data_IF_147378382617
#
_entry.id   IF_147378382617
#
_cell.length_a   1.000
_cell.length_b   1.000
_cell.length_c   1.000
_cell.angle_alpha   90.00
_cell.angle_beta   90.00
_cell.angle_gamma   90.00
#
_symmetry.space_group_name_H-M   'P 1'
#
loop_
_entity.id
_entity.type
_entity.pdbx_description
1 polymer ?
#
# COMPACT_ATOMS: atom_id res chain seq x y z
N UNK A 1 -19.73 -59.08 24.08
CA UNK A 1 -18.35 -58.59 24.23
C UNK A 1 -17.52 -58.94 22.38
N UNK A 2 -17.76 -58.08 21.94
CA UNK A 2 -16.55 -58.00 20.24
C UNK A 2 -15.87 -57.37 20.16
N UNK A 3 -14.57 -58.08 20.24
CA UNK A 3 -13.26 -57.59 19.99
C UNK A 3 -12.94 -57.94 18.33
N UNK A 4 -13.09 -57.12 17.58
CA UNK A 4 -12.14 -57.48 16.18
C UNK A 4 -11.50 -56.12 15.82
N UNK A 5 -10.16 -56.55 15.79
CA UNK A 5 -8.72 -55.35 15.69
C UNK A 5 -9.35 -55.27 14.33
N UNK A 6 -8.78 -53.93 13.40
CA UNK A 6 -8.69 -53.42 12.66
C UNK A 6 -7.14 -54.42 11.90
N UNK A 7 -7.02 -55.34 10.95
CA UNK A 7 -5.37 -55.48 9.85
C UNK A 7 -5.27 -54.43 9.15
N UNK A 8 -4.20 -54.54 9.01
CA UNK A 8 -3.25 -54.17 7.81
C UNK A 8 -3.56 -52.46 7.30
N UNK A 9 -2.29 -51.75 7.32
CA UNK A 9 -1.76 -51.20 6.03
C UNK A 9 -0.26 -49.95 7.34
N UNK A 10 0.55 -50.50 7.10
CA UNK A 10 1.93 -50.57 6.01
C UNK A 10 1.75 -49.25 5.80
N UNK A 11 3.33 -48.79 6.15
CA UNK A 11 4.68 -48.24 5.31
C UNK A 11 4.30 -47.04 4.12
N UNK A 12 4.92 -46.38 5.61
CA UNK A 12 5.82 -44.65 4.79
C UNK A 12 5.28 -44.02 3.55
N UNK A 13 4.54 -43.38 4.11
CA UNK A 13 4.42 -41.67 3.15
C UNK A 13 5.27 -40.46 3.46
N UNK A 14 6.44 -40.87 3.60
CA UNK A 14 7.20 -39.33 2.23
C UNK A 14 6.97 -38.16 3.37
N UNK A 15 8.44 -37.68 3.90
CA UNK A 15 8.31 -36.60 4.15
C UNK A 15 7.89 -35.59 2.73
N UNK A 16 7.03 -34.41 3.17
CA UNK A 16 6.28 -33.63 2.40
C UNK A 16 7.43 -32.43 2.56
N UNK A 17 8.22 -32.62 2.25
CA UNK A 17 9.05 -31.39 1.14
C UNK A 17 8.28 -30.48 1.07
N UNK A 18 7.66 -29.48 2.33
CA UNK A 18 6.97 -28.09 1.90
C UNK A 18 7.30 -27.23 1.09
N UNK A 19 7.26 -26.98 -0.45
CA UNK A 19 7.89 -26.35 -0.53
C UNK A 19 7.61 -24.76 -0.34
N UNK A 20 8.61 -23.85 -0.12
CA UNK A 20 8.64 -22.89 0.33
C UNK A 20 7.60 -22.20 -0.41
N UNK A 21 6.50 -21.51 0.77
CA UNK A 21 6.19 -20.22 0.66
C UNK A 21 6.76 -19.43 0.16
N UNK A 22 7.18 -18.63 -0.91
CA UNK A 22 7.41 -17.45 -1.51
C UNK A 22 6.14 -16.68 -0.75
N UNK A 23 6.51 -15.73 0.38
CA UNK A 23 5.15 -14.93 0.70
C UNK A 23 6.14 -13.63 -0.13
N UNK A 24 5.23 -13.53 -1.23
CA UNK A 24 4.86 -12.67 -2.02
C UNK A 24 4.48 -11.70 -1.32
N UNK A 25 5.36 -11.05 -0.42
CA UNK A 25 4.69 -9.73 0.34
C UNK A 25 4.48 -8.53 -0.81
N UNK A 26 3.11 -8.70 -1.51
CA UNK A 26 3.09 -7.06 -2.55
C UNK A 26 3.05 -6.00 -1.84
N UNK A 27 3.83 -5.24 -2.19
CA UNK A 27 4.33 -4.11 -1.85
C UNK A 27 2.53 -3.32 -0.97
N UNK A 28 2.51 -3.57 0.06
CA UNK A 28 2.19 -2.58 0.99
C UNK A 28 1.53 -1.13 0.51
N UNK A 29 1.20 -0.90 -0.21
CA UNK A 29 0.42 0.82 -0.45
C UNK A 29 0.50 1.32 1.26
N UNK A 30 1.50 2.20 1.37
CA UNK A 30 1.64 2.34 2.56
C UNK A 30 -0.05 3.48 2.93
N UNK A 31 -0.58 3.17 2.80
CA UNK A 31 -2.05 3.70 3.57
C UNK A 31 -2.19 2.93 5.26
N UNK A 32 -1.42 3.25 6.07
CA UNK A 32 -2.06 3.30 7.36
C UNK A 32 -3.48 3.60 7.58
N UNK A 33 -3.93 2.69 8.31
CA UNK A 33 -5.52 2.52 8.66
C UNK A 33 -5.16 2.95 10.27
N UNK A 34 -5.77 4.01 10.77
CA UNK A 34 -5.99 4.05 12.31
C UNK A 34 -7.22 4.02 12.71
N UNK A 35 -7.42 3.51 13.95
CA UNK A 35 -8.52 3.83 14.84
C UNK A 35 -8.58 4.95 15.78
N UNK A 36 -10.07 5.78 15.68
CA UNK A 36 -9.88 6.62 16.27
C UNK A 36 -11.28 6.91 17.15
N UNK A 37 -10.81 7.17 18.43
CA UNK A 37 -12.12 6.70 19.34
C UNK A 37 -12.41 7.50 20.35
N UNK A 38 -13.79 8.03 20.42
CA UNK A 38 -14.34 9.16 21.65
C UNK A 38 -15.09 7.77 22.55
N UNK A 39 -14.50 8.03 24.21
CA UNK A 39 -15.17 7.23 24.87
C UNK A 39 -16.08 7.92 25.61
N UNK A 40 -17.15 7.50 25.49
CA UNK A 40 -18.50 8.70 26.47
C UNK A 40 -18.44 9.73 25.49
N UNK A 41 -18.73 11.12 26.13
CA UNK A 41 -19.38 11.74 25.62
C UNK A 41 -17.76 13.08 25.08
N UNK A 42 -17.02 12.56 25.39
CA UNK A 42 -15.82 13.59 25.76
C UNK A 42 -15.28 13.73 23.81
N UNK A 43 -14.62 14.71 23.61
CA UNK A 43 -14.01 14.91 22.37
C UNK A 43 -12.76 14.10 22.11
N UNK A 44 -12.10 13.26 21.63
CA UNK A 44 -10.65 12.89 21.28
C UNK A 44 -10.31 13.41 20.01
N UNK A 45 -8.78 12.78 19.91
CA UNK A 45 -7.92 13.78 18.95
C UNK A 45 -6.94 12.75 18.83
N UNK A 46 -6.55 12.29 17.21
CA UNK A 46 -6.06 10.87 17.19
C UNK A 46 -4.44 11.80 15.89
N UNK A 47 -3.44 11.95 16.60
CA UNK A 47 -2.18 12.50 15.24
C UNK A 47 -2.08 12.00 13.90
N UNK A 48 -1.55 12.57 13.05
CA UNK A 48 -1.56 12.10 11.50
C UNK A 48 -0.56 12.77 11.38
N UNK A 49 0.71 12.31 10.28
CA UNK A 49 1.91 13.08 9.87
C UNK A 49 1.23 14.36 8.92
N UNK A 50 2.11 15.50 8.78
CA UNK A 50 2.05 16.20 7.83
C UNK A 50 1.69 15.85 6.56
N UNK A 51 1.03 16.50 5.99
CA UNK A 51 0.77 16.19 4.83
C UNK A 51 -0.32 14.97 4.27
N UNK A 52 -0.61 14.99 5.30
CA UNK A 52 -1.23 13.37 5.27
C UNK A 52 -2.98 13.84 4.71
N UNK A 53 -3.47 12.80 3.72
CA UNK A 53 -4.56 12.80 3.37
C UNK A 53 -5.41 11.46 4.51
N UNK A 54 -6.62 12.08 4.65
CA UNK A 54 -7.42 11.38 5.77
C UNK A 54 -8.70 10.57 4.57
N UNK A 55 -9.25 9.49 5.05
CA UNK A 55 -10.41 9.31 4.46
C UNK A 55 -10.73 8.19 5.56
N UNK A 56 -12.45 8.24 5.59
CA UNK A 56 -13.22 7.62 6.41
C UNK A 56 -13.21 6.42 5.79
N UNK A 57 -13.10 5.16 6.71
CA UNK A 57 -13.27 3.69 6.17
C UNK A 57 -14.59 2.88 6.50
N UNK A 58 -14.76 2.91 8.00
CA UNK A 58 -16.09 2.81 8.30
C UNK A 58 -15.95 2.80 10.11
N UNK A 59 -17.38 3.06 10.37
CA UNK A 59 -17.82 3.04 11.34
C UNK A 59 -17.67 1.87 12.47
N UNK A 60 -17.42 1.82 13.87
CA UNK A 60 -16.72 1.06 14.84
C UNK A 60 -17.84 1.13 15.82
N UNK A 61 -18.42 1.82 16.35
CA UNK A 61 -19.15 2.44 17.28
C UNK A 61 -20.95 2.66 16.81
N UNK A 62 -21.92 2.02 17.96
CA UNK A 62 -23.05 2.33 17.38
C UNK A 62 -23.44 3.56 17.29
N UNK A 63 -22.77 4.43 18.20
CA UNK A 63 -23.13 5.82 18.05
C UNK A 63 -22.66 6.43 16.59
N UNK A 64 -23.17 7.47 16.31
CA UNK A 64 -23.28 8.03 14.86
C UNK A 64 -22.13 8.76 14.56
N UNK A 65 -21.14 8.46 13.55
CA UNK A 65 -20.15 9.00 13.19
C UNK A 65 -20.50 10.19 12.56
N UNK A 66 -21.54 10.39 12.07
CA UNK A 66 -21.91 11.59 11.04
C UNK A 66 -21.72 12.84 11.70
N UNK A 67 -21.18 13.49 11.50
CA UNK A 67 -21.19 15.50 11.82
C UNK A 67 -20.52 14.78 13.22
N UNK A 68 -19.90 13.77 13.73
CA UNK A 68 -19.20 13.58 14.62
C UNK A 68 -17.78 13.42 15.03
N UNK A 69 -17.31 13.14 13.44
CA UNK A 69 -15.50 13.28 13.07
C UNK A 69 -15.27 14.31 11.84
N UNK A 70 -14.06 14.85 11.93
CA UNK A 70 -13.35 15.21 11.33
C UNK A 70 -12.18 15.60 11.01
N UNK A 71 -11.36 16.40 9.93
CA UNK A 71 -9.87 16.35 9.94
C UNK A 71 -9.20 17.73 9.83
N UNK A 72 -8.73 17.79 10.53
CA UNK A 72 -7.75 19.43 10.71
C UNK A 72 -6.65 19.31 11.39
N UNK A 73 -5.70 20.32 10.64
CA UNK A 73 -4.32 20.33 10.95
C UNK A 73 -3.45 19.63 11.59
N UNK A 74 -3.51 18.58 10.63
CA UNK A 74 -3.08 16.94 10.83
C UNK A 74 -3.57 16.17 12.17
N UNK A 75 -5.05 16.47 12.42
CA UNK A 75 -5.65 15.99 13.61
C UNK A 75 -6.97 15.05 12.77
N UNK A 76 -7.25 14.25 13.38
CA UNK A 76 -8.49 13.15 13.39
C UNK A 76 -9.30 13.92 14.78
N UNK A 77 -10.66 14.42 14.66
CA UNK A 77 -11.41 14.08 15.94
C UNK A 77 -12.57 13.63 15.69
N UNK A 78 -12.73 13.33 17.16
CA UNK A 78 -14.06 11.98 17.10
C UNK A 78 -14.82 12.57 18.34
N UNK A 79 -15.97 12.36 18.52
CA UNK A 79 -17.13 12.77 19.46
C UNK A 79 -17.96 12.33 20.11
N UNK A 80 -19.01 11.96 21.11
CA UNK A 80 -20.11 11.76 21.16
C UNK A 80 -19.74 10.38 21.11
N UNK A 81 -19.33 9.43 20.81
CA UNK A 81 -19.02 8.08 21.23
C UNK A 81 -18.70 7.51 20.01
N UNK A 82 -18.23 8.41 19.06
CA UNK A 82 -17.98 7.71 17.59
C UNK A 82 -16.68 7.45 17.68
N UNK A 83 -16.54 6.11 17.20
CA UNK A 83 -15.28 5.08 17.21
C UNK A 83 -15.44 4.93 15.97
N UNK A 84 -14.09 5.04 14.67
CA UNK A 84 -14.13 4.73 13.31
C UNK A 84 -12.82 4.68 12.78
N UNK A 85 -12.73 3.68 11.83
CA UNK A 85 -11.15 4.05 11.14
C UNK A 85 -11.09 4.58 9.94
N UNK A 86 -10.10 5.11 10.01
CA UNK A 86 -9.50 6.65 9.05
C UNK A 86 -8.45 5.64 7.82
N UNK A 87 -8.22 5.96 7.00
CA UNK A 87 -6.82 5.44 6.35
C UNK A 87 -6.35 6.58 5.64
N UNK A 88 -5.05 6.71 6.24
CA UNK A 88 -4.23 8.06 6.24
C UNK A 88 -2.92 7.14 4.98
N UNK A 89 -2.91 8.42 4.52
CA UNK A 89 -1.55 8.41 3.38
C UNK A 89 -1.10 9.66 3.07
N UNK A 90 -0.12 9.59 3.30
CA UNK A 90 1.19 10.82 2.90
C UNK A 90 1.50 10.73 1.64
N UNK A 91 0.51 12.05 1.19
CA UNK A 91 0.20 12.25 -0.22
C UNK A 91 1.83 12.81 -1.10
N UNK A 92 2.71 13.44 -0.14
CA UNK A 92 3.80 14.06 -0.58
C UNK A 92 4.75 12.60 -0.48
N UNK A 93 5.07 11.63 0.06
CA UNK A 93 5.79 10.18 0.00
C UNK A 93 5.05 9.45 -1.17
N UNK A 94 3.53 9.72 -1.55
CA UNK A 94 3.16 8.57 -2.51
C UNK A 94 3.67 9.22 -3.84
N UNK A 95 3.92 10.42 -4.36
CA UNK A 95 4.35 11.26 -5.52
C UNK A 95 5.68 10.55 -5.20
N UNK A 96 6.64 10.78 -4.75
CA UNK A 96 7.93 10.19 -4.09
C UNK A 96 8.38 8.33 -4.47
N UNK A 97 7.41 8.26 -3.91
CA UNK A 97 7.45 6.44 -4.18
C UNK A 97 7.35 6.10 -5.91
N UNK A 98 5.89 6.93 -6.51
CA UNK A 98 5.84 6.88 -7.81
C UNK A 98 6.90 6.92 -8.56
N UNK A 99 7.66 8.13 -8.26
CA UNK A 99 9.15 8.78 -8.98
C UNK A 99 10.20 7.79 -8.90
N UNK A 100 10.04 7.18 -7.50
CA UNK A 100 11.01 5.93 -7.46
C UNK A 100 11.09 4.70 -8.25
N UNK A 101 10.15 3.90 -8.05
CA UNK A 101 9.23 3.14 -8.74
C UNK A 101 9.57 3.35 -10.32
N UNK A 102 9.55 4.14 -10.97
CA UNK A 102 9.74 4.69 -11.87
C UNK A 102 11.12 4.64 -12.51
N UNK A 103 11.52 4.71 -11.11
CA UNK A 103 13.49 4.65 -11.58
C UNK A 103 13.82 3.19 -11.53
N UNK A 104 13.16 2.54 -10.75
CA UNK A 104 13.80 1.18 -11.10
C UNK A 104 13.71 0.56 -12.14
N UNK A 105 12.05 0.28 -13.16
CA UNK A 105 11.92 0.14 -14.56
C UNK A 105 12.77 0.56 -15.56
N UNK A 106 13.48 2.10 -15.39
CA UNK A 106 14.49 2.84 -15.88
C UNK A 106 15.88 1.93 -16.15
N UNK A 107 16.00 1.76 -14.96
CA UNK A 107 17.33 1.33 -14.47
C UNK A 107 17.38 -0.37 -14.96
N UNK A 108 15.99 -1.16 -14.52
CA UNK A 108 16.08 -2.43 -15.51
C UNK A 108 16.21 -2.80 -16.96
N UNK A 109 15.99 -1.84 -17.66
CA UNK A 109 15.74 -1.52 -19.26
C UNK A 109 17.11 -0.94 -19.50
N UNK A 110 18.32 -0.44 -18.78
CA UNK A 110 20.00 -0.41 -19.07
C UNK A 110 20.14 -1.51 -18.25
N UNK A 111 20.34 -2.49 -17.99
CA UNK A 111 20.51 -3.76 -17.42
C UNK A 111 20.58 -4.93 -18.14
N UNK A 112 19.60 -4.85 -19.06
CA UNK A 112 19.37 -5.69 -20.27
C UNK A 112 20.85 -5.71 -21.07
N UNK A 113 21.81 -4.51 -21.23
CA UNK A 113 22.68 -4.27 -21.81
C UNK A 113 24.07 -5.46 -21.73
N UNK A 114 24.02 -6.27 -20.58
CA UNK A 114 25.29 -7.41 -20.14
C UNK A 114 24.63 -8.39 -20.51
N UNK A 115 24.47 -8.93 -21.96
CA UNK A 115 24.28 -10.39 -21.92
C UNK A 115 24.24 -10.26 -23.41
N UNK A 116 24.60 -11.06 -24.48
CA UNK A 116 24.46 -11.17 -25.74
C UNK A 116 25.08 -10.50 -27.20
N UNK A 117 26.29 -11.15 -27.95
CA UNK A 117 27.16 -10.50 -28.19
C UNK A 117 26.87 -10.71 -29.84
N UNK A 118 25.40 -10.11 -30.45
CA UNK A 118 24.96 -10.38 -31.26
C UNK A 118 24.57 -9.43 -32.49
N UNK A 119 25.62 -10.04 -33.17
CA UNK A 119 25.81 -9.07 -34.72
C UNK A 119 24.74 -8.77 -35.21
N UNK A 120 24.74 -7.57 -35.15
CA UNK A 120 24.69 -7.18 -36.82
C UNK A 120 23.87 -5.27 -36.99
N UNK A 121 25.17 -5.20 -37.62
CA UNK A 121 24.73 -3.52 -38.12
C UNK A 121 23.18 -2.83 -38.34
N UNK A 122 23.16 -1.40 -38.29
CA UNK A 122 22.62 -0.69 -38.66
C UNK A 122 22.69 0.79 -38.18
N UNK A 123 23.04 1.70 -38.97
CA UNK A 123 22.99 2.48 -38.54
C UNK A 123 21.97 3.70 -38.51
N UNK A 124 22.13 4.64 -37.86
CA UNK A 124 20.67 5.47 -37.35
C UNK A 124 21.00 6.97 -36.11
N UNK A 125 21.91 7.65 -36.19
CA UNK A 125 21.52 8.95 -35.73
C UNK A 125 20.68 9.66 -35.56
N UNK A 126 19.48 9.82 -34.43
CA UNK A 126 18.52 10.28 -34.47
C UNK A 126 17.67 10.07 -32.90
N UNK A 127 17.58 11.37 -32.05
CA UNK A 127 16.47 11.13 -31.43
C UNK A 127 16.73 11.78 -29.96
N UNK A 128 17.05 12.76 -29.56
CA UNK A 128 16.72 13.64 -28.29
C UNK A 128 15.19 13.48 -28.23
N UNK A 129 14.04 13.06 -27.20
CA UNK A 129 13.25 12.93 -26.52
C UNK A 129 12.48 13.34 -25.31
N UNK A 130 12.86 14.67 -24.84
CA UNK A 130 12.73 14.96 -23.42
C UNK A 130 11.14 15.73 -23.37
N UNK A 131 10.32 14.99 -22.64
CA UNK A 131 9.64 15.67 -22.89
C UNK A 131 9.17 16.55 -21.86
N UNK A 132 9.57 18.02 -22.17
CA UNK A 132 9.35 18.56 -21.27
C UNK A 132 7.54 19.33 -21.12
N UNK A 133 7.15 18.77 -20.02
CA UNK A 133 5.78 19.24 -19.73
C UNK A 133 5.57 20.24 -18.67
N UNK A 134 6.30 21.60 -18.88
CA UNK A 134 5.76 22.48 -18.31
C UNK A 134 5.19 23.40 -19.24
N UNK A 135 3.79 23.64 -18.71
CA UNK A 135 2.51 24.68 -18.89
C UNK A 135 2.41 25.21 -17.84
N UNK A 136 2.82 26.19 -17.82
CA UNK A 136 2.18 27.44 -16.83
C UNK A 136 0.54 28.34 -17.33
N UNK A 137 -0.05 28.70 -15.97
CA UNK A 137 -1.06 29.39 -15.76
C UNK A 137 -1.96 29.31 -14.94
N UNK A 138 -2.22 30.21 -14.23
CA UNK A 138 -1.75 31.07 -13.93
C UNK A 138 -2.54 31.90 -12.62
N UNK A 139 -1.67 33.06 -12.53
CA UNK A 139 -2.22 34.11 -11.33
C UNK A 139 -3.31 34.92 -11.66
N UNK A 140 -3.60 35.60 -11.11
CA UNK A 140 -4.59 37.14 -11.44
C UNK A 140 -5.59 37.25 -12.35
N UNK A 141 -6.91 37.21 -11.61
CA UNK A 141 -7.37 38.36 -11.14
C UNK A 141 -8.04 39.16 -9.91
#
# INVERSE_FOLDING_TARGET
MSIRLPIIAATLMVTTVSLGTVFNASPASARDTITCESRGNDRNTCEVGRGSRVRFVRQLSDASCRGNWGYRRNRIWVRNGCRAEFAVSDAAKQRLRERQDGRYDINDRYNDGYGGNDRYNNGGYGGYGGNDRYNNGGYRR
#
